data_IF_960698916715
#
_entry.id   IF_960698916715
#
_cell.length_a   1.000
_cell.length_b   1.000
_cell.length_c   1.000
_cell.angle_alpha   90.00
_cell.angle_beta   90.00
_cell.angle_gamma   90.00
#
_symmetry.space_group_name_H-M   'P 1'
#
loop_
_entity.id
_entity.type
_entity.pdbx_description
1 polymer ?
#
# COMPACT_ATOMS: atom_id res chain seq x y z
N UNK A 1 -40.05 -25.50 -28.16
CA UNK A 1 -41.27 -24.69 -27.99
C UNK A 1 -42.36 -25.01 -29.02
N UNK A 2 -42.33 -24.51 -29.94
CA UNK A 2 -42.86 -24.87 -31.23
C UNK A 2 -43.61 -26.42 -31.55
N UNK A 3 -42.79 -27.80 -31.18
CA UNK A 3 -43.39 -28.88 -31.35
C UNK A 3 -44.25 -29.19 -30.39
N UNK A 4 -43.70 -28.68 -28.83
CA UNK A 4 -44.66 -28.89 -27.23
C UNK A 4 -45.73 -28.00 -28.00
N UNK A 5 -45.96 -26.70 -28.27
CA UNK A 5 -47.24 -26.15 -28.53
C UNK A 5 -48.00 -26.83 -29.50
N UNK A 6 -47.51 -27.43 -30.72
CA UNK A 6 -48.44 -27.99 -31.82
C UNK A 6 -49.32 -29.09 -30.90
N UNK A 7 -48.12 -29.66 -30.43
CA UNK A 7 -48.73 -31.29 -29.32
C UNK A 7 -49.40 -30.90 -28.57
N UNK A 8 -49.96 -29.56 -27.71
CA UNK A 8 -50.50 -29.33 -26.52
C UNK A 8 -52.04 -29.14 -27.78
N UNK A 9 -51.44 -27.94 -28.47
CA UNK A 9 -52.74 -27.89 -29.49
C UNK A 9 -53.82 -29.03 -30.30
N UNK A 10 -53.34 -30.23 -30.33
CA UNK A 10 -53.85 -31.34 -31.07
C UNK A 10 -54.17 -32.03 -30.52
N UNK A 11 -53.62 -32.34 -29.13
CA UNK A 11 -54.03 -33.16 -27.98
C UNK A 11 -55.78 -32.46 -26.90
N UNK A 12 -55.45 -30.83 -27.04
CA UNK A 12 -56.86 -30.14 -27.36
C UNK A 12 -58.03 -30.64 -27.43
N UNK A 13 -57.64 -30.28 -29.37
CA UNK A 13 -58.64 -30.57 -30.03
C UNK A 13 -58.89 -31.74 -30.23
N UNK A 14 -58.55 -32.57 -29.85
CA UNK A 14 -58.83 -33.87 -30.03
C UNK A 14 -59.95 -33.88 -28.72
N UNK A 15 -59.07 -33.78 -27.55
CA UNK A 15 -60.31 -34.12 -26.48
C UNK A 15 -61.68 -33.14 -26.71
N UNK A 16 -61.33 -31.85 -26.90
CA UNK A 16 -63.17 -31.12 -27.68
C UNK A 16 -63.48 -32.28 -28.42
N UNK A 17 -63.14 -32.23 -29.04
CA UNK A 17 -63.52 -33.23 -30.86
C UNK A 17 -64.27 -34.78 -29.91
N UNK A 18 -63.46 -35.24 -29.03
CA UNK A 18 -63.95 -36.26 -28.75
C UNK A 18 -65.50 -35.70 -27.19
N UNK A 19 -65.18 -34.62 -26.65
CA UNK A 19 -66.31 -34.37 -25.87
C UNK A 19 -67.14 -33.88 -27.05
N UNK A 20 -67.07 -33.43 -27.83
CA UNK A 20 -68.51 -32.78 -28.91
C UNK A 20 -69.00 -34.22 -29.53
N UNK A 21 -68.40 -35.23 -29.55
CA UNK A 21 -69.14 -36.84 -29.85
C UNK A 21 -68.39 -37.02 -31.60
N UNK A 22 -67.43 -36.02 -31.97
CA UNK A 22 -66.92 -35.96 -33.16
C UNK A 22 -66.01 -37.15 -33.54
N UNK A 23 -64.99 -37.73 -31.75
CA UNK A 23 -64.23 -38.44 -32.27
C UNK A 23 -64.28 -39.59 -30.88
N UNK A 24 -64.06 -41.03 -30.93
CA UNK A 24 -64.15 -41.59 -29.79
C UNK A 24 -62.65 -41.28 -28.81
N UNK A 25 -63.08 -41.28 -27.17
CA UNK A 25 -62.52 -41.27 -26.32
C UNK A 25 -61.19 -42.45 -26.47
N UNK A 26 -60.29 -42.16 -25.84
CA UNK A 26 -59.12 -42.84 -25.60
C UNK A 26 -59.47 -44.46 -25.39
N UNK A 27 -59.18 -45.58 -25.82
CA UNK A 27 -59.42 -46.69 -25.08
C UNK A 27 -58.39 -47.22 -24.54
N UNK A 28 -58.30 -47.42 -23.27
CA UNK A 28 -57.33 -48.05 -22.55
C UNK A 28 -58.26 -48.84 -21.22
N UNK A 29 -57.62 -50.43 -21.41
CA UNK A 29 -57.95 -51.40 -20.38
C UNK A 29 -57.30 -51.22 -18.93
N UNK A 30 -57.42 -50.59 -17.98
CA UNK A 30 -56.87 -50.65 -16.37
C UNK A 30 -57.86 -51.08 -15.40
N UNK A 31 -57.52 -52.00 -14.40
CA UNK A 31 -57.77 -52.09 -13.29
C UNK A 31 -57.06 -51.75 -11.93
N UNK A 32 -58.08 -52.10 -11.05
CA UNK A 32 -57.55 -51.79 -9.55
C UNK A 32 -58.17 -53.02 -8.67
N UNK A 33 -57.21 -53.18 -7.94
CA UNK A 33 -57.41 -54.20 -6.90
C UNK A 33 -58.67 -55.36 -7.95
N UNK A 34 -58.99 -55.52 -8.69
CA UNK A 34 -59.62 -56.49 -9.70
C UNK A 34 -61.13 -55.63 -9.98
N UNK A 35 -61.50 -54.58 -9.90
CA UNK A 35 -62.10 -53.61 -10.35
C UNK A 35 -61.79 -53.33 -11.76
N UNK A 36 -62.37 -53.19 -13.12
CA UNK A 36 -62.17 -52.92 -13.91
C UNK A 36 -63.03 -51.22 -14.06
N UNK A 37 -61.92 -50.41 -14.77
CA UNK A 37 -61.85 -48.55 -14.63
C UNK A 37 -62.31 -48.38 -16.11
N UNK A 38 -63.98 -48.28 -16.12
CA UNK A 38 -64.19 -47.95 -17.91
C UNK A 38 -64.06 -46.82 -18.46
N UNK A 39 -63.77 -45.81 -17.50
CA UNK A 39 -63.16 -43.99 -17.61
C UNK A 39 -61.69 -44.21 -17.32
N UNK A 40 -60.82 -45.40 -17.69
CA UNK A 40 -59.30 -45.12 -17.22
C UNK A 40 -58.92 -44.10 -18.40
N UNK A 41 -59.22 -44.67 -19.79
CA UNK A 41 -58.63 -43.97 -21.45
C UNK A 41 -58.95 -42.59 -21.10
N UNK A 42 -60.05 -42.17 -20.86
CA UNK A 42 -61.11 -40.64 -20.86
C UNK A 42 -59.88 -39.97 -19.55
N UNK A 43 -59.96 -40.33 -18.45
CA UNK A 43 -58.92 -39.32 -17.52
C UNK A 43 -57.35 -39.58 -17.78
N UNK A 44 -57.06 -40.65 -18.60
CA UNK A 44 -55.16 -40.79 -18.65
C UNK A 44 -55.47 -39.43 -20.25
N UNK A 45 -56.30 -39.26 -21.16
CA UNK A 45 -56.40 -38.48 -21.96
C UNK A 45 -56.56 -36.52 -21.54
N UNK A 46 -57.84 -36.76 -20.90
CA UNK A 46 -57.55 -35.30 -19.95
C UNK A 46 -56.39 -34.84 -19.10
N UNK A 47 -55.90 -35.92 -18.39
CA UNK A 47 -54.88 -35.77 -17.66
C UNK A 47 -53.67 -35.08 -18.78
N UNK A 48 -53.13 -35.68 -19.19
CA UNK A 48 -52.30 -35.56 -20.12
C UNK A 48 -52.30 -34.36 -21.32
N UNK A 49 -53.52 -33.54 -21.80
CA UNK A 49 -53.74 -32.52 -21.90
C UNK A 49 -53.49 -31.37 -20.85
N UNK A 50 -54.40 -31.54 -19.79
CA UNK A 50 -54.28 -30.69 -18.86
C UNK A 50 -52.41 -30.55 -18.50
N UNK A 51 -51.65 -31.50 -18.47
CA UNK A 51 -50.74 -31.32 -18.20
C UNK A 51 -49.28 -30.67 -19.47
N UNK A 52 -49.69 -30.68 -20.72
CA UNK A 52 -49.29 -30.28 -21.76
C UNK A 52 -49.40 -28.63 -21.94
N UNK A 53 -50.81 -28.59 -21.36
CA UNK A 53 -51.05 -26.96 -21.51
C UNK A 53 -50.52 -26.44 -20.72
N UNK A 54 -50.35 -26.90 -19.34
CA UNK A 54 -49.25 -26.23 -18.10
C UNK A 54 -48.28 -26.10 -18.60
N UNK A 55 -47.76 -27.10 -18.68
CA UNK A 55 -46.04 -27.03 -19.33
C UNK A 55 -45.64 -26.18 -20.19
N UNK A 56 -46.66 -25.54 -21.63
CA UNK A 56 -47.00 -24.78 -22.37
C UNK A 56 -46.83 -23.40 -21.56
N UNK A 57 -47.59 -23.57 -20.67
CA UNK A 57 -47.45 -21.21 -20.25
C UNK A 57 -46.43 -21.73 -18.88
N UNK A 58 -46.03 -22.74 -18.69
CA UNK A 58 -44.71 -22.51 -18.04
C UNK A 58 -43.29 -22.08 -18.31
N UNK A 59 -42.93 -23.15 -18.98
CA UNK A 59 -41.62 -23.37 -19.82
C UNK A 59 -41.11 -21.92 -20.74
N UNK A 60 -42.14 -20.90 -21.25
CA UNK A 60 -41.52 -19.30 -21.47
C UNK A 60 -41.27 -18.96 -20.41
N UNK A 61 -42.25 -18.92 -19.50
CA UNK A 61 -41.61 -18.44 -18.17
C UNK A 61 -40.80 -18.19 -17.35
N UNK A 62 -40.47 -19.40 -17.04
CA UNK A 62 -39.15 -19.94 -16.43
C UNK A 62 -37.99 -19.60 -17.23
N UNK A 63 -38.03 -20.13 -18.65
CA UNK A 63 -36.98 -19.43 -19.83
C UNK A 63 -36.77 -18.34 -19.61
N UNK A 64 -37.96 -17.51 -20.04
CA UNK A 64 -37.50 -15.61 -19.71
C UNK A 64 -36.99 -15.34 -18.56
N UNK A 65 -36.83 -15.71 -17.24
CA UNK A 65 -36.49 -15.75 -16.06
C UNK A 65 -35.04 -16.37 -15.86
N UNK A 66 -34.66 -17.39 -16.23
CA UNK A 66 -33.23 -17.68 -16.63
C UNK A 66 -32.71 -16.87 -17.63
N UNK A 67 -33.36 -16.42 -18.92
CA UNK A 67 -32.16 -15.43 -19.29
C UNK A 67 -31.81 -14.02 -19.04
N UNK A 68 -33.09 -13.72 -17.83
CA UNK A 68 -32.76 -12.55 -16.88
C UNK A 68 -32.06 -12.67 -16.14
N UNK A 69 -31.97 -13.64 -15.39
CA UNK A 69 -30.74 -14.31 -14.40
C UNK A 69 -29.13 -14.31 -15.33
N UNK A 70 -29.17 -14.74 -16.53
CA UNK A 70 -27.89 -14.58 -16.87
C UNK A 70 -27.67 -13.79 -17.60
N UNK A 71 -28.92 -12.53 -18.05
CA UNK A 71 -28.29 -11.58 -18.70
C UNK A 71 -27.66 -10.57 -17.59
N UNK A 72 -28.13 -10.87 -16.26
CA UNK A 72 -27.66 -10.04 -15.13
C UNK A 72 -26.12 -10.78 -14.67
N UNK A 73 -25.69 -11.63 -15.54
CA UNK A 73 -24.15 -12.45 -14.66
C UNK A 73 -23.31 -12.19 -16.35
N UNK A 74 -24.05 -11.69 -17.48
CA UNK A 74 -22.99 -11.30 -18.53
C UNK A 74 -22.63 -10.27 -18.82
N UNK A 75 -22.88 -8.79 -17.90
CA UNK A 75 -21.76 -8.00 -17.44
C UNK A 75 -20.38 -8.48 -16.55
N UNK A 76 -19.44 -9.33 -17.46
CA UNK A 76 -18.30 -9.73 -17.39
C UNK A 76 -17.87 -8.55 -17.43
N UNK A 77 -17.01 -7.78 -16.87
CA UNK A 77 -16.26 -6.57 -16.97
C UNK A 77 -15.13 -7.29 -17.72
N UNK A 78 -14.87 -7.11 -18.89
CA UNK A 78 -13.91 -7.91 -20.10
C UNK A 78 -12.61 -7.29 -19.81
N UNK A 79 -11.81 -7.86 -19.18
CA UNK A 79 -10.60 -7.27 -18.92
C UNK A 79 -9.46 -6.78 -19.77
N UNK A 80 -9.63 -7.21 -21.40
CA UNK A 80 -9.57 -6.53 -22.57
C UNK A 80 -9.91 -5.22 -22.88
N UNK A 81 -10.77 -5.35 -22.13
CA UNK A 81 -11.74 -3.63 -22.37
C UNK A 81 -11.64 -2.74 -21.53
N UNK A 82 -11.73 -3.41 -20.12
CA UNK A 82 -10.57 -2.58 -18.94
C UNK A 82 -9.38 -1.99 -19.30
N UNK A 83 -8.45 -3.21 -20.09
CA UNK A 83 -7.28 -2.56 -20.64
C UNK A 83 -7.29 -1.25 -21.85
N UNK A 84 -7.74 -1.29 -22.78
CA UNK A 84 -8.18 -0.92 -23.77
C UNK A 84 -8.69 0.93 -23.24
N UNK A 85 -9.85 0.90 -22.56
CA UNK A 85 -9.84 2.30 -21.55
C UNK A 85 -9.05 2.69 -21.16
N UNK A 86 -8.16 1.82 -19.75
CA UNK A 86 -7.21 2.49 -19.21
C UNK A 86 -6.04 2.85 -19.68
N UNK A 87 -5.64 2.15 -20.70
CA UNK A 87 -4.01 2.31 -21.83
C UNK A 87 -4.86 4.27 -22.31
N UNK A 88 -6.14 4.31 -22.87
CA UNK A 88 -6.49 5.32 -23.46
C UNK A 88 -6.66 6.82 -22.54
N UNK A 89 -7.16 6.39 -20.87
CA UNK A 89 -7.02 7.49 -20.15
C UNK A 89 -5.47 7.40 -19.43
N UNK A 90 -4.41 6.70 -19.25
CA UNK A 90 -3.64 6.89 -18.98
C UNK A 90 -2.13 7.29 -20.20
N UNK A 91 -2.64 7.51 -20.96
CA UNK A 91 -1.75 8.17 -21.97
C UNK A 91 -1.99 9.23 -22.37
N UNK A 92 -3.49 9.38 -22.35
CA UNK A 92 -3.92 11.15 -21.70
C UNK A 92 -3.61 11.49 -20.31
N UNK A 93 -3.44 11.10 -19.31
CA UNK A 93 -2.98 11.03 -18.32
C UNK A 93 -1.29 12.08 -18.28
N UNK A 94 -0.69 10.89 -18.65
CA UNK A 94 1.04 11.16 -19.44
C UNK A 94 0.99 12.21 -20.16
N UNK A 95 -0.01 12.97 -20.96
CA UNK A 95 -0.14 13.72 -21.60
C UNK A 95 -0.61 15.10 -20.90
N UNK A 96 -0.97 14.84 -20.06
CA UNK A 96 -1.28 16.29 -18.54
C UNK A 96 -2.69 16.99 -18.97
N UNK A 97 -3.41 15.88 -19.47
CA UNK A 97 -4.91 15.93 -20.18
C UNK A 97 -6.09 16.37 -18.80
N UNK A 98 -5.78 15.81 -17.69
CA UNK A 98 -6.07 15.92 -16.51
C UNK A 98 -5.94 16.78 -14.98
N UNK A 99 -6.28 17.83 -14.53
CA UNK A 99 -5.85 18.58 -13.89
C UNK A 99 -6.80 18.83 -12.61
N UNK A 100 -7.56 17.56 -12.20
CA UNK A 100 -8.69 17.80 -11.10
C UNK A 100 -8.12 17.15 -10.14
N UNK A 101 -7.78 17.51 -8.70
CA UNK A 101 -6.91 16.92 -7.75
C UNK A 101 -7.35 16.32 -6.84
N UNK A 102 -8.81 16.17 -6.41
CA UNK A 102 -9.89 15.24 -5.56
C UNK A 102 -10.18 14.21 -6.34
N UNK A 103 -9.97 13.24 -5.65
CA UNK A 103 -9.87 11.83 -6.04
C UNK A 103 -11.33 11.59 -6.94
N UNK A 104 -12.99 11.73 -6.12
CA UNK A 104 -13.83 11.76 -6.92
C UNK A 104 -14.26 12.86 -7.72
N UNK A 105 -13.06 14.07 -8.24
CA UNK A 105 -13.45 14.93 -9.32
C UNK A 105 -12.08 14.72 -10.44
N UNK A 106 -11.15 13.47 -10.13
CA UNK A 106 -10.22 13.28 -10.71
C UNK A 106 -10.85 11.57 -11.63
N UNK A 107 -11.59 11.23 -10.50
CA UNK A 107 -11.85 9.91 -11.63
C UNK A 107 -13.40 10.60 -12.01
N UNK A 108 -14.14 11.42 -11.39
CA UNK A 108 -15.11 12.04 -12.60
C UNK A 108 -14.77 12.64 -13.97
N UNK A 109 -13.68 13.45 -14.79
CA UNK A 109 -12.60 13.79 -15.03
C UNK A 109 -12.08 12.69 -16.22
N UNK A 110 -11.77 11.68 -15.72
CA UNK A 110 -11.22 10.77 -16.42
C UNK A 110 -12.50 9.67 -16.63
N UNK A 111 -13.65 9.66 -16.54
CA UNK A 111 -14.95 9.04 -17.00
C UNK A 111 -15.65 9.70 -18.00
N UNK A 112 -15.36 11.22 -17.45
CA UNK A 112 -15.96 11.90 -18.98
C UNK A 112 -15.23 11.73 -20.25
N UNK A 113 -13.85 11.65 -19.96
CA UNK A 113 -13.14 11.67 -21.17
C UNK A 113 -13.34 10.37 -22.10
N UNK A 114 -13.03 9.35 -20.77
CA UNK A 114 -13.29 8.22 -21.34
C UNK A 114 -15.04 8.17 -22.38
N UNK A 115 -15.73 8.33 -21.91
CA UNK A 115 -16.92 8.92 -22.63
C UNK A 115 -16.99 9.61 -23.75
N UNK A 116 -16.63 10.23 -24.04
CA UNK A 116 -16.20 11.04 -24.89
C UNK A 116 -15.25 10.91 -26.12
N UNK A 117 -14.69 9.68 -25.80
CA UNK A 117 -13.76 9.20 -26.84
C UNK A 117 -14.60 8.43 -27.74
N UNK A 118 -13.65 8.87 -29.41
CA UNK A 118 -14.64 8.33 -30.10
C UNK A 118 -14.72 6.78 -30.23
N UNK A 119 -13.48 6.00 -29.98
CA UNK A 119 -13.48 4.21 -29.74
C UNK A 119 -14.09 3.60 -28.91
N UNK A 120 -14.28 4.51 -27.97
CA UNK A 120 -15.08 3.72 -26.26
C UNK A 120 -16.47 3.93 -26.45
N UNK A 121 -17.03 4.76 -26.91
CA UNK A 121 -18.66 4.77 -26.39
C UNK A 121 -19.16 3.63 -26.53
N UNK A 122 -18.84 2.39 -27.13
CA UNK A 122 -19.62 1.66 -27.12
C UNK A 122 -19.19 0.39 -25.75
N UNK A 123 -18.13 0.56 -24.85
CA UNK A 123 -17.84 0.26 -23.60
C UNK A 123 -19.41 0.41 -22.54
N UNK A 124 -19.21 -0.51 -21.93
CA UNK A 124 -20.44 -0.29 -20.64
C UNK A 124 -19.77 0.69 -19.55
N UNK A 125 -20.44 1.36 -19.12
CA UNK A 125 -20.12 2.90 -18.00
C UNK A 125 -18.87 1.83 -16.87
N UNK A 126 -19.48 0.63 -16.22
CA UNK A 126 -18.51 -0.27 -15.07
C UNK A 126 -17.22 -0.55 -15.87
N UNK A 127 -16.91 -0.81 -17.01
CA UNK A 127 -15.97 -0.73 -17.91
C UNK A 127 -14.87 0.37 -17.28
N UNK A 128 -15.51 1.53 -17.89
CA UNK A 128 -15.22 2.87 -18.33
C UNK A 128 -14.79 3.56 -16.65
N UNK A 129 -15.91 3.47 -15.61
CA UNK A 129 -15.53 3.55 -14.54
C UNK A 129 -14.19 2.32 -13.55
N UNK A 130 -13.79 1.49 -13.56
CA UNK A 130 -12.81 0.70 -13.37
C UNK A 130 -11.44 1.02 -13.98
N UNK A 131 -11.14 1.51 -15.24
CA UNK A 131 -10.39 2.21 -16.16
C UNK A 131 -9.90 3.32 -15.81
N UNK A 132 -11.15 4.39 -15.06
CA UNK A 132 -10.66 5.68 -14.42
C UNK A 132 -10.32 5.74 -12.98
N UNK A 133 -10.92 4.71 -12.57
CA UNK A 133 -9.80 4.83 -11.25
C UNK A 133 -9.14 4.18 -11.24
N UNK A 134 -8.41 2.92 -11.65
CA UNK A 134 -7.24 2.66 -12.04
C UNK A 134 -6.19 3.48 -12.38
N UNK A 135 -6.52 4.07 -13.25
CA UNK A 135 -5.97 5.53 -14.24
C UNK A 135 -5.53 6.30 -12.90
N UNK A 136 -6.66 7.04 -12.15
CA UNK A 136 -6.37 7.79 -10.95
C UNK A 136 -4.67 7.19 -10.08
N UNK A 137 -5.04 5.65 -9.75
CA UNK A 137 -4.46 5.22 -8.69
C UNK A 137 -2.62 4.98 -9.18
N UNK A 138 -3.18 4.82 -10.92
CA UNK A 138 -1.88 4.55 -11.10
C UNK A 138 -0.94 6.07 -11.09
N UNK A 139 -1.72 7.60 -11.32
CA UNK A 139 -0.80 8.75 -11.69
C UNK A 139 -0.45 8.63 -10.25
N UNK A 140 -1.61 8.71 -9.37
CA UNK A 140 -0.86 8.77 -7.64
C UNK A 140 0.76 7.93 -7.54
N UNK A 141 0.53 6.94 -7.78
CA UNK A 141 1.62 6.07 -7.87
C UNK A 141 2.99 6.68 -8.34
N UNK A 142 2.60 6.76 -9.94
CA UNK A 142 3.69 7.90 -10.94
C UNK A 142 4.35 9.20 -10.26
N UNK A 143 3.20 9.72 -9.58
CA UNK A 143 3.86 10.87 -8.59
C UNK A 143 4.40 10.72 -7.39
N UNK A 144 4.66 9.81 -6.58
CA UNK A 144 5.14 9.55 -5.67
C UNK A 144 6.22 8.84 -5.94
N UNK A 145 6.20 8.01 -7.24
CA UNK A 145 7.61 7.33 -7.18
C UNK A 145 8.14 7.90 -8.95
N UNK A 146 8.29 8.72 -9.19
CA UNK A 146 8.77 9.12 -10.23
C UNK A 146 10.36 8.94 -10.33
N UNK A 147 10.86 8.14 -11.54
CA UNK A 147 12.09 8.25 -11.61
C UNK A 147 13.19 9.37 -11.19
N UNK A 148 12.82 10.26 -11.37
CA UNK A 148 13.65 12.01 -10.98
C UNK A 148 13.52 11.96 -9.58
N UNK A 149 12.73 11.88 -8.61
CA UNK A 149 11.99 11.59 -7.31
C UNK A 149 12.95 10.31 -6.75
N UNK A 150 13.12 9.18 -7.23
CA UNK A 150 13.63 7.96 -6.76
C UNK A 150 15.26 8.31 -7.05
N UNK A 151 15.74 8.82 -8.43
CA UNK A 151 16.81 9.14 -8.45
C UNK A 151 17.38 10.07 -7.51
N UNK A 152 16.70 11.38 -7.10
CA UNK A 152 17.19 12.59 -6.00
C UNK A 152 17.60 11.78 -4.80
N UNK A 153 16.63 10.87 -4.63
CA UNK A 153 16.60 9.89 -3.25
C UNK A 153 18.02 9.31 -3.26
N UNK A 154 18.22 8.97 -4.23
CA UNK A 154 19.74 7.84 -4.61
C UNK A 154 20.46 8.43 -3.89
N UNK A 155 20.92 10.43 -5.23
CA UNK A 155 21.65 10.81 -5.47
C UNK A 155 21.69 11.21 -3.68
N UNK A 156 20.82 11.83 -2.36
CA UNK A 156 21.07 11.89 -1.54
C UNK A 156 21.56 11.40 -0.38
N UNK A 157 21.30 9.65 -0.37
CA UNK A 157 21.84 8.41 0.22
C UNK A 157 23.46 8.84 0.01
N UNK A 158 23.47 8.52 -1.70
CA UNK A 158 24.75 8.70 -2.40
C UNK A 158 26.00 9.94 -1.11
N UNK A 159 25.48 11.22 -1.31
CA UNK A 159 26.05 12.15 -0.76
C UNK A 159 26.13 12.06 1.12
N UNK A 160 25.12 11.54 1.45
CA UNK A 160 25.39 11.52 2.88
C UNK A 160 26.23 10.27 3.29
N UNK A 161 26.18 9.15 2.87
CA UNK A 161 27.65 8.09 3.07
C UNK A 161 28.81 8.73 2.90
N UNK A 162 29.15 9.26 1.49
CA UNK A 162 30.48 10.11 1.69
C UNK A 162 30.82 10.99 2.92
N UNK A 163 29.25 11.62 3.37
CA UNK A 163 29.93 12.91 4.24
C UNK A 163 30.33 12.12 5.59
N UNK A 164 29.59 11.03 5.87
CA UNK A 164 29.44 9.97 7.08
C UNK A 164 31.22 9.66 6.91
N UNK A 165 31.97 8.83 5.77
CA UNK A 165 32.93 8.83 5.65
C UNK A 165 34.06 9.88 6.01
N UNK A 166 33.84 10.96 5.53
CA UNK A 166 34.62 12.26 6.01
C UNK A 166 34.68 12.86 7.24
N UNK A 167 33.58 12.03 8.10
CA UNK A 167 33.37 12.48 9.46
C UNK A 167 34.06 11.48 10.42
N UNK A 168 34.02 10.30 9.56
CA UNK A 168 34.47 9.85 10.69
C UNK A 168 36.34 9.28 10.38
N UNK A 169 36.89 9.91 8.92
CA UNK A 169 38.58 10.23 8.95
C UNK A 169 39.27 11.44 9.98
N UNK A 170 37.73 12.34 9.90
CA UNK A 170 38.29 13.50 10.98
C UNK A 170 38.16 13.23 12.38
N UNK A 171 37.22 12.18 12.59
CA UNK A 171 37.02 11.72 13.86
C UNK A 171 38.01 10.98 14.04
N UNK A 172 39.04 10.01 13.84
CA UNK A 172 40.01 9.36 13.47
C UNK A 172 41.68 10.33 13.91
N UNK A 173 41.47 10.85 13.12
CA UNK A 173 42.54 12.03 13.01
C UNK A 173 42.53 13.11 14.25
N UNK A 174 41.21 13.33 14.90
CA UNK A 174 41.11 13.97 16.20
C UNK A 174 41.66 12.95 17.36
N UNK A 175 41.26 11.94 17.72
CA UNK A 175 41.37 10.77 18.25
C UNK A 175 42.70 11.12 18.17
N UNK A 176 44.04 10.83 17.24
CA UNK A 176 45.36 10.37 17.13
C UNK A 176 45.64 12.04 17.95
N UNK A 177 45.53 13.19 17.51
CA UNK A 177 45.79 14.56 18.47
C UNK A 177 45.88 14.32 19.56
N UNK A 178 44.28 14.67 19.64
CA UNK A 178 44.36 14.24 21.12
C UNK A 178 45.18 13.01 22.30
N UNK A 179 45.65 12.16 21.67
CA UNK A 179 46.76 10.71 22.45
C UNK A 179 47.95 11.45 22.48
N UNK A 180 48.42 12.34 21.14
CA UNK A 180 49.59 12.67 21.52
C UNK A 180 49.70 14.42 21.88
N UNK A 181 48.61 15.28 22.19
CA UNK A 181 48.46 16.02 23.21
C UNK A 181 48.49 15.69 24.94
N UNK A 182 47.99 14.59 24.86
CA UNK A 182 48.12 13.95 26.27
C UNK A 182 49.67 13.27 26.58
N UNK A 183 50.75 12.68 25.75
CA UNK A 183 51.53 12.07 25.91
C UNK A 183 52.23 13.53 25.79
N UNK A 184 52.13 14.92 24.93
CA UNK A 184 53.04 15.66 25.65
C UNK A 184 53.16 16.55 27.16
N UNK A 185 51.52 16.49 27.60
CA UNK A 185 51.24 17.02 28.84
C UNK A 185 51.77 16.17 29.90
N UNK A 186 51.79 15.11 29.95
CA UNK A 186 52.53 13.71 30.60
C UNK A 186 53.94 13.83 30.67
N UNK A 187 54.74 14.11 29.74
CA UNK A 187 56.25 14.10 29.36
C UNK A 187 56.89 15.85 29.90
N UNK A 188 55.54 16.83 29.94
CA UNK A 188 56.03 18.40 30.37
C UNK A 188 56.12 18.13 31.80
N UNK A 189 54.79 17.30 32.40
CA UNK A 189 54.73 17.28 33.99
C UNK A 189 55.77 16.67 34.65
N UNK A 190 56.55 15.03 33.98
CA UNK A 190 57.71 14.85 34.03
C UNK A 190 58.90 15.52 33.81
N UNK A 191 59.20 16.26 32.76
CA UNK A 191 60.30 17.02 32.78
C UNK A 191 60.14 18.31 34.03
N UNK A 192 58.80 18.97 34.12
CA UNK A 192 58.99 20.22 35.13
C UNK A 192 59.11 19.37 36.63
N UNK A 193 58.81 18.33 36.89
CA UNK A 193 59.08 17.04 38.08
C UNK A 193 60.39 17.31 38.58
N UNK A 194 61.13 17.29 37.63
CA UNK A 194 62.57 16.55 37.76
C UNK A 194 63.40 17.75 37.45
N UNK A 195 63.10 19.17 36.79
CA UNK A 195 63.89 20.64 36.99
C UNK A 195 63.17 21.16 38.60
N UNK A 196 61.93 20.92 39.16
CA UNK A 196 61.72 21.08 40.66
C UNK A 196 62.55 20.05 41.69
N UNK A 197 63.06 19.21 41.00
CA UNK A 197 63.63 18.18 42.07
C UNK A 197 65.42 19.08 41.94
N UNK A 198 66.14 19.04 40.51
CA UNK A 198 66.70 19.71 40.49
C UNK A 198 67.30 21.41 40.91
N UNK A 199 66.71 21.81 40.84
CA UNK A 199 66.36 23.17 41.43
C UNK A 199 66.53 23.27 43.60
N UNK A 200 65.59 22.50 44.04
CA UNK A 200 65.62 22.20 44.95
C UNK A 200 66.69 21.02 46.04
N UNK A 201 67.78 20.25 44.97
CA UNK A 201 68.81 19.63 45.09
C UNK A 201 69.86 20.96 45.03
N UNK A 202 70.11 21.73 44.34
CA UNK A 202 70.95 23.06 43.69
C UNK A 202 70.95 24.02 44.87
N UNK A 203 69.72 24.23 45.52
CA UNK A 203 69.79 25.14 46.72
C UNK A 203 69.83 24.64 47.97
N UNK A 204 70.08 23.20 48.28
CA UNK A 204 70.64 22.59 49.21
C UNK A 204 71.72 22.69 49.75
N UNK A 205 72.70 22.43 48.21
CA UNK A 205 73.96 22.17 47.92
C UNK A 205 74.49 23.53 47.99
N UNK A 206 73.57 25.02 47.49
CA UNK A 206 74.53 26.30 47.91
C UNK A 206 74.29 26.69 49.36
N UNK A 207 73.34 26.37 50.01
CA UNK A 207 72.89 26.59 51.77
C UNK A 207 74.19 25.78 52.10
N UNK A 208 74.46 24.70 51.84
CA UNK A 208 75.70 24.27 52.60
C UNK A 208 77.18 24.84 52.59
N UNK A 209 77.58 24.88 51.24
CA UNK A 209 78.15 25.46 50.71
C UNK A 209 78.66 27.27 50.87
N UNK A 210 77.52 27.96 51.33
CA UNK A 210 77.79 29.34 51.49
C UNK A 210 78.14 29.36 52.73
N UNK A 211 78.04 29.25 54.23
CA UNK A 211 78.45 29.32 55.39
C UNK A 211 79.99 29.11 55.17
N UNK A 212 80.47 27.83 54.56
CA UNK A 212 82.15 28.15 54.28
C UNK A 212 82.75 29.17 53.50
N UNK A 213 82.09 29.52 52.58
CA UNK A 213 82.85 31.15 52.04
C UNK A 213 82.10 32.62 52.67
N UNK A 214 81.86 32.22 54.12
CA UNK A 214 81.68 33.72 54.97
C UNK A 214 80.40 34.08 54.90
N UNK A 215 79.19 34.02 53.58
CA UNK A 215 78.31 34.36 53.37
C UNK A 215 76.77 33.36 54.05
N UNK A 216 76.44 34.43 54.50
CA UNK A 216 74.52 33.92 55.22
C UNK A 216 73.60 33.19 54.42
N UNK A 217 73.27 31.90 54.75
CA UNK A 217 72.33 31.08 53.12
C UNK A 217 71.35 31.68 53.37
N UNK A 218 70.76 32.02 52.09
CA UNK A 218 69.01 32.71 51.81
C UNK A 218 68.48 31.55 52.95
N UNK A 219 67.78 32.69 53.65
CA UNK A 219 66.51 31.85 54.28
C UNK A 219 65.06 31.51 53.47
N UNK A 220 65.35 30.31 53.96
CA UNK A 220 64.36 29.28 52.78
C UNK A 220 62.81 30.12 53.18
N UNK A 221 62.08 30.66 52.04
CA UNK A 221 60.86 30.94 52.13
C UNK A 221 60.19 29.97 52.55
N UNK A 222 59.68 29.96 53.99
CA UNK A 222 58.44 29.07 54.36
C UNK A 222 57.00 29.43 53.65
N UNK A 223 56.60 28.06 53.23
CA UNK A 223 56.17 28.15 52.04
C UNK A 223 54.41 28.99 52.71
N UNK A 224 53.76 30.02 52.07
CA UNK A 224 52.32 30.70 52.79
C UNK A 224 51.63 29.47 51.62
N UNK A 225 51.04 28.18 52.52
CA UNK A 225 50.17 27.69 52.68
C UNK A 225 49.05 28.97 52.07
N UNK A 226 48.94 29.22 51.17
CA UNK A 226 47.53 30.26 50.43
C UNK A 226 46.84 28.57 50.32
N UNK A 227 45.49 28.79 51.01
CA UNK A 227 44.56 28.19 50.69
C UNK A 227 43.78 29.09 49.45
N UNK A 228 44.31 28.00 48.70
CA UNK A 228 42.90 28.17 46.99
C UNK A 228 42.55 26.93 47.17
N UNK A 229 41.92 26.51 47.64
CA UNK A 229 40.82 25.65 47.55
C UNK A 229 39.61 26.18 47.54
N UNK A 230 39.04 27.02 47.45
CA UNK A 230 37.60 27.33 47.47
C UNK A 230 36.84 28.96 46.37
N UNK A 231 37.13 28.29 45.08
CA UNK A 231 36.60 29.49 43.56
C UNK A 231 36.53 28.63 42.32
N UNK A 232 35.37 27.88 42.40
CA UNK A 232 35.56 27.27 41.00
C UNK A 232 34.28 27.90 40.51
N UNK A 233 34.90 28.43 39.42
CA UNK A 233 33.16 29.48 38.52
C UNK A 233 32.04 28.88 38.53
N UNK A 234 31.04 29.27 39.06
CA UNK A 234 29.79 28.70 39.31
C UNK A 234 29.19 28.67 37.93
N UNK A 235 29.05 27.89 36.86
CA UNK A 235 28.71 27.50 35.84
C UNK A 235 26.30 28.04 36.01
N UNK A 236 26.52 29.16 35.50
CA UNK A 236 25.39 29.54 35.77
C UNK A 236 24.68 28.79 34.24
N UNK A 237 23.34 27.87 34.90
CA UNK A 237 22.66 27.10 34.16
C UNK A 237 21.66 27.94 33.32
N UNK A 238 21.77 28.50 32.11
CA UNK A 238 20.70 29.28 31.73
C UNK A 238 19.96 27.91 31.05
N UNK A 239 18.70 27.88 31.58
CA UNK A 239 17.04 27.45 31.40
C UNK A 239 17.06 27.54 29.79
N UNK A 240 16.35 27.32 28.69
CA UNK A 240 16.26 27.73 27.65
C UNK A 240 15.15 28.58 27.59
N UNK A 241 14.78 29.73 27.22
CA UNK A 241 13.79 30.45 27.28
C UNK A 241 12.98 29.92 25.31
N UNK A 242 11.90 28.94 25.39
CA UNK A 242 11.18 27.96 24.21
C UNK A 242 9.57 29.08 24.59
N UNK A 243 9.54 30.05 23.84
CA UNK A 243 7.76 30.30 23.68
C UNK A 243 7.99 29.64 22.23
#
# INVERSE_FOLDING_TARGET
MTILGLAATVALAASLAAALGYLPWLELTASFGGTALPWAGMALQLFLTALLVTLVFFLPSSGRVLALENSHRNFRISMDDVARAYHVAHTADRAGVFSMSSEFDAVRERLAFLRDHPDLGHLEHDVMEVAAQMGEQARDLADIYSDEKVSRARKFLAQRQEDAERQQERIVEALHVCREMKRWADQVELEESVVASQLAQLDDQLQTMLPELGFEPPRKAEGTNGDMSQDAPKVVNMKPAAE
#
